data_IF_325553970225
#
_entry.id   IF_325553970225
#
_cell.length_a   1.000
_cell.length_b   1.000
_cell.length_c   1.000
_cell.angle_alpha   90.00
_cell.angle_beta   90.00
_cell.angle_gamma   90.00
#
_symmetry.space_group_name_H-M   'P 1'
#
loop_
_entity.id
_entity.type
_entity.pdbx_description
1 polymer ?
#
# COMPACT_ATOMS: atom_id res chain seq x y z
N UNK A 1 -7.37 -42.44 -20.49
CA UNK A 1 -8.03 -41.99 -19.55
C UNK A 1 -7.86 -40.47 -20.30
N UNK A 2 -8.91 -39.90 -20.80
CA UNK A 2 -9.16 -38.74 -21.34
C UNK A 2 -10.67 -38.09 -21.61
N UNK A 3 -11.08 -38.25 -20.05
CA UNK A 3 -12.67 -37.48 -19.46
C UNK A 3 -12.54 -36.25 -18.87
N UNK A 4 -12.91 -35.50 -19.17
CA UNK A 4 -13.68 -34.33 -18.85
C UNK A 4 -14.16 -33.37 -19.93
N UNK A 5 -15.68 -33.49 -20.29
CA UNK A 5 -16.66 -33.20 -19.89
C UNK A 5 -17.46 -31.90 -19.94
N UNK A 6 -18.44 -31.98 -21.06
CA UNK A 6 -19.30 -30.75 -21.22
C UNK A 6 -20.84 -31.50 -21.08
N UNK A 7 -21.31 -31.37 -20.38
CA UNK A 7 -23.00 -31.63 -20.05
C UNK A 7 -23.79 -31.22 -21.68
N UNK A 8 -24.22 -32.00 -21.83
CA UNK A 8 -25.87 -31.55 -22.71
C UNK A 8 -26.74 -30.51 -22.31
N UNK A 9 -26.81 -29.28 -22.61
CA UNK A 9 -27.81 -28.38 -22.11
C UNK A 9 -28.46 -27.94 -23.84
N UNK A 10 -30.31 -28.19 -23.82
CA UNK A 10 -30.82 -28.25 -24.91
C UNK A 10 -30.45 -26.75 -25.95
N UNK A 11 -30.52 -27.33 -27.12
CA UNK A 11 -31.13 -26.65 -28.54
C UNK A 11 -32.29 -26.19 -28.17
N UNK A 12 -33.29 -25.03 -28.67
CA UNK A 12 -34.48 -24.83 -28.66
C UNK A 12 -34.23 -23.66 -30.36
N UNK A 13 -34.76 -24.19 -31.36
CA UNK A 13 -35.39 -23.92 -32.69
C UNK A 13 -35.30 -22.69 -33.36
N UNK A 14 -34.93 -21.75 -34.29
CA UNK A 14 -35.26 -21.22 -35.12
C UNK A 14 -34.06 -21.16 -36.13
N UNK A 15 -35.37 -20.93 -37.34
CA UNK A 15 -34.42 -21.10 -38.58
C UNK A 15 -33.84 -20.08 -39.22
N UNK A 16 -33.10 -20.38 -40.11
CA UNK A 16 -32.75 -19.73 -41.58
C UNK A 16 -32.07 -18.70 -41.66
N UNK A 17 -31.20 -18.57 -42.14
CA UNK A 17 -30.56 -17.92 -43.26
C UNK A 17 -29.24 -18.15 -43.62
N UNK A 18 -28.47 -18.71 -44.89
CA UNK A 18 -27.20 -18.45 -45.73
C UNK A 18 -26.70 -17.01 -45.34
N UNK A 19 -25.64 -17.24 -44.31
CA UNK A 19 -24.37 -16.41 -44.87
C UNK A 19 -23.89 -17.30 -43.68
N UNK A 20 -22.22 -17.87 -43.49
CA UNK A 20 -20.89 -18.54 -42.74
C UNK A 20 -20.32 -17.20 -42.89
N UNK A 21 -20.55 -15.96 -41.86
CA UNK A 21 -19.57 -15.14 -41.66
C UNK A 21 -18.48 -15.90 -41.17
N UNK A 22 -17.00 -15.06 -41.45
CA UNK A 22 -15.65 -14.72 -41.10
C UNK A 22 -15.60 -14.93 -39.70
N UNK A 23 -16.28 -16.13 -38.55
CA UNK A 23 -15.97 -15.81 -36.81
C UNK A 23 -15.25 -16.06 -36.54
N UNK A 24 -13.89 -15.50 -36.78
CA UNK A 24 -12.34 -15.29 -36.36
C UNK A 24 -12.07 -14.27 -36.27
N UNK A 25 -12.93 -13.18 -36.65
CA UNK A 25 -12.17 -11.24 -36.38
C UNK A 25 -12.66 -10.61 -35.36
N UNK A 26 -13.69 -11.30 -34.33
CA UNK A 26 -14.49 -10.20 -33.21
C UNK A 26 -13.76 -10.81 -31.97
N UNK A 27 -13.10 -11.15 -31.59
CA UNK A 27 -12.15 -11.75 -30.36
C UNK A 27 -10.69 -11.16 -30.43
N UNK A 28 -10.41 -10.35 -31.48
CA UNK A 28 -8.99 -10.26 -31.71
C UNK A 28 -8.20 -8.60 -31.16
N UNK A 29 -9.38 -8.08 -30.81
CA UNK A 29 -9.22 -6.73 -30.56
C UNK A 29 -8.46 -6.00 -29.60
N UNK A 30 -8.34 -7.18 -28.55
CA UNK A 30 -7.94 -6.28 -27.57
C UNK A 30 -6.77 -6.93 -27.17
N UNK A 31 -5.75 -8.19 -27.02
CA UNK A 31 -4.75 -8.66 -26.88
C UNK A 31 -4.33 -9.58 -27.73
N UNK A 32 -4.50 -9.69 -29.06
CA UNK A 32 -3.74 -11.80 -29.34
C UNK A 32 -2.97 -10.61 -30.47
N UNK A 33 -2.23 -11.64 -31.59
CA UNK A 33 -1.33 -11.41 -31.86
C UNK A 33 -2.23 -11.87 -33.19
N UNK A 34 -1.96 -10.57 -34.30
CA UNK A 34 -2.66 -11.10 -35.24
C UNK A 34 -2.14 -12.49 -36.41
N UNK A 35 -2.33 -13.33 -36.00
CA UNK A 35 -1.98 -14.53 -37.33
C UNK A 35 -2.71 -13.58 -38.47
N UNK A 36 -1.66 -13.74 -39.93
CA UNK A 36 -2.24 -13.77 -41.19
C UNK A 36 -3.40 -14.74 -41.29
N UNK A 37 -4.53 -14.80 -41.93
CA UNK A 37 -5.93 -15.58 -42.40
C UNK A 37 -5.28 -16.70 -42.67
N UNK A 38 -5.68 -17.89 -42.33
CA UNK A 38 -5.28 -18.87 -42.69
C UNK A 38 -6.43 -19.53 -43.96
N UNK A 39 -5.35 -20.46 -44.91
CA UNK A 39 -5.88 -20.34 -45.98
C UNK A 39 -4.98 -21.92 -46.60
N UNK A 40 -5.63 -22.91 -47.21
CA UNK A 40 -5.13 -23.87 -47.74
C UNK A 40 -4.13 -23.95 -48.43
N UNK A 41 -3.33 -24.31 -48.83
CA UNK A 41 -1.98 -24.30 -49.90
C UNK A 41 -2.33 -25.30 -50.99
N UNK A 42 -1.73 -24.97 -52.15
CA UNK A 42 -2.29 -25.45 -53.13
C UNK A 42 -1.10 -26.75 -53.00
N UNK A 43 -1.55 -27.95 -53.41
CA UNK A 43 -1.29 -29.67 -53.36
C UNK A 43 -0.46 -29.53 -54.61
N UNK A 44 1.34 -29.77 -54.50
CA UNK A 44 1.98 -29.60 -56.40
C UNK A 44 3.48 -30.76 -55.91
N UNK A 45 2.86 -31.21 -54.87
CA UNK A 45 4.50 -32.44 -54.65
C UNK A 45 3.86 -33.75 -55.08
N UNK A 46 4.84 -34.82 -55.99
CA UNK A 46 5.01 -35.93 -56.41
C UNK A 46 4.67 -37.11 -55.13
N UNK A 47 4.10 -37.92 -55.44
CA UNK A 47 4.07 -38.77 -53.77
C UNK A 47 5.23 -39.65 -54.55
N UNK A 48 6.27 -40.01 -53.51
CA UNK A 48 6.84 -41.12 -53.09
C UNK A 48 6.40 -42.55 -53.24
N UNK A 49 5.91 -43.47 -53.39
CA UNK A 49 5.51 -44.62 -53.76
C UNK A 49 6.22 -45.57 -52.88
N UNK A 50 7.51 -45.40 -53.56
CA UNK A 50 8.26 -46.45 -52.86
C UNK A 50 8.86 -45.98 -51.26
N UNK A 51 8.78 -44.48 -50.76
CA UNK A 51 8.49 -44.99 -48.74
C UNK A 51 7.70 -44.90 -48.80
N UNK A 52 6.52 -44.47 -49.32
CA UNK A 52 5.09 -45.18 -48.69
C UNK A 52 4.86 -46.44 -48.50
N UNK A 53 5.43 -47.27 -49.55
CA UNK A 53 4.88 -48.97 -49.60
C UNK A 53 5.94 -49.63 -48.30
N UNK A 54 6.97 -48.85 -48.32
CA UNK A 54 8.21 -49.32 -47.03
C UNK A 54 7.75 -48.82 -45.82
N UNK A 55 6.67 -48.07 -45.27
CA UNK A 55 5.51 -47.96 -44.25
C UNK A 55 5.31 -49.23 -43.84
N UNK A 56 5.28 -50.05 -42.52
CA UNK A 56 4.60 -50.82 -41.57
C UNK A 56 3.12 -49.66 -41.52
N UNK A 57 1.82 -50.02 -41.36
CA UNK A 57 0.97 -49.18 -41.10
C UNK A 57 0.99 -49.73 -39.49
N UNK A 58 0.68 -51.07 -39.57
CA UNK A 58 -0.25 -52.14 -38.63
C UNK A 58 1.11 -51.33 -37.21
N UNK A 59 1.89 -51.30 -37.48
CA UNK A 59 3.02 -51.14 -36.65
C UNK A 59 3.28 -50.42 -36.05
N UNK A 60 3.21 -49.04 -36.82
CA UNK A 60 3.18 -47.59 -36.38
C UNK A 60 1.45 -47.42 -35.69
N UNK A 61 0.77 -47.86 -35.90
CA UNK A 61 -0.68 -48.02 -35.03
C UNK A 61 -0.47 -48.39 -33.99
N UNK A 62 0.01 -49.72 -33.62
CA UNK A 62 0.16 -50.32 -32.64
C UNK A 62 1.85 -50.21 -31.30
N UNK A 63 2.33 -49.93 -32.09
CA UNK A 63 3.48 -48.99 -31.32
C UNK A 63 3.61 -47.60 -31.09
N UNK A 64 2.52 -46.28 -31.83
CA UNK A 64 2.28 -45.42 -31.18
C UNK A 64 3.73 -44.94 -32.46
N UNK A 65 3.76 -45.09 -33.49
CA UNK A 65 5.39 -44.62 -33.54
C UNK A 65 4.93 -43.20 -34.48
N UNK A 66 5.28 -42.13 -33.65
CA UNK A 66 4.87 -40.31 -33.87
C UNK A 66 5.94 -40.20 -34.73
N UNK A 67 7.15 -40.88 -34.66
CA UNK A 67 8.29 -40.80 -35.49
C UNK A 67 8.10 -40.63 -36.95
N UNK A 68 7.63 -42.24 -37.01
CA UNK A 68 7.29 -42.22 -38.64
C UNK A 68 6.17 -41.48 -39.11
N UNK A 69 5.39 -40.91 -37.85
CA UNK A 69 3.84 -40.51 -38.81
C UNK A 69 4.69 -38.84 -39.10
N UNK A 70 5.51 -38.33 -38.17
CA UNK A 70 5.97 -36.62 -38.32
C UNK A 70 7.02 -36.43 -39.65
N UNK A 71 7.23 -38.10 -39.95
CA UNK A 71 8.48 -37.72 -40.86
C UNK A 71 7.69 -37.76 -42.45
N UNK A 72 6.53 -38.30 -42.24
CA UNK A 72 5.27 -38.34 -43.49
C UNK A 72 4.38 -37.16 -43.90
N UNK A 73 4.02 -36.42 -42.39
CA UNK A 73 2.99 -35.75 -42.78
C UNK A 73 2.90 -34.46 -43.43
N UNK A 74 4.09 -34.31 -43.53
CA UNK A 74 4.28 -33.32 -45.01
C UNK A 74 3.79 -33.48 -46.24
N UNK A 75 4.53 -34.58 -46.42
CA UNK A 75 4.67 -35.38 -47.97
C UNK A 75 3.16 -35.92 -48.34
N UNK A 76 2.36 -36.60 -47.06
CA UNK A 76 0.82 -36.86 -47.17
C UNK A 76 0.26 -36.01 -47.23
N UNK A 77 0.57 -34.48 -46.62
CA UNK A 77 -0.58 -33.62 -46.55
C UNK A 77 -0.60 -32.34 -47.48
N UNK A 78 0.99 -32.63 -48.32
CA UNK A 78 0.83 -31.49 -49.15
C UNK A 78 0.84 -32.17 -51.19
N UNK A 79 1.22 -33.35 -50.74
CA UNK A 79 1.07 -34.23 -52.46
C UNK A 79 -0.28 -34.22 -53.11
N UNK A 80 0.20 -34.35 -54.78
CA UNK A 80 -1.07 -34.60 -55.43
C UNK A 80 -1.14 -35.68 -55.85
N UNK A 81 -2.55 -36.30 -55.55
CA UNK A 81 -2.59 -37.43 -56.10
C UNK A 81 -3.84 -37.66 -57.28
N UNK A 82 -4.09 -36.36 -57.99
CA UNK A 82 -5.20 -35.98 -59.11
C UNK A 82 -4.88 -36.66 -60.32
N UNK A 83 -3.71 -37.04 -60.44
CA UNK A 83 -3.07 -37.53 -61.87
C UNK A 83 -2.40 -38.98 -61.64
N UNK A 84 -2.39 -39.56 -60.19
CA UNK A 84 -1.61 -40.66 -60.08
C UNK A 84 -2.51 -41.96 -60.34
N UNK A 85 -2.25 -42.96 -61.12
CA UNK A 85 -2.57 -44.04 -61.42
C UNK A 85 -2.74 -45.29 -60.96
N UNK A 86 -3.68 -46.39 -61.00
CA UNK A 86 -3.37 -47.38 -60.50
C UNK A 86 -2.03 -48.18 -61.01
N UNK A 87 -0.72 -48.72 -60.30
CA UNK A 87 0.61 -49.08 -60.93
C UNK A 87 0.20 -50.50 -61.76
N UNK A 88 -1.02 -51.29 -61.32
CA UNK A 88 -1.20 -52.70 -61.99
C UNK A 88 -2.13 -52.84 -63.36
N UNK A 89 -3.03 -51.57 -63.72
CA UNK A 89 -4.18 -51.62 -64.31
C UNK A 89 -3.60 -50.18 -65.06
N UNK A 90 -3.00 -49.71 -64.59
CA UNK A 90 -2.80 -47.74 -65.57
C UNK A 90 -4.40 -47.02 -65.45
N UNK A 91 -5.59 -47.59 -64.84
CA UNK A 91 -6.68 -47.05 -64.34
C UNK A 91 -6.33 -46.03 -63.57
N UNK A 92 -7.48 -44.61 -63.48
CA UNK A 92 -7.46 -43.46 -62.63
C UNK A 92 -7.64 -44.16 -61.13
N UNK A 93 -7.32 -43.75 -60.12
CA UNK A 93 -8.36 -44.08 -58.92
C UNK A 93 -9.04 -43.62 -58.87
N UNK A 94 -10.26 -44.32 -58.09
CA UNK A 94 -11.59 -44.19 -57.54
C UNK A 94 -11.67 -42.75 -56.91
N UNK A 95 -12.83 -41.93 -57.55
CA UNK A 95 -13.28 -40.24 -57.42
C UNK A 95 -13.40 -40.42 -56.10
N UNK A 96 -14.00 -41.35 -55.57
CA UNK A 96 -14.60 -41.34 -54.06
C UNK A 96 -13.54 -41.18 -53.03
N UNK A 97 -12.63 -41.85 -53.58
CA UNK A 97 -11.45 -42.26 -51.86
C UNK A 97 -10.74 -41.05 -52.29
N UNK A 98 -10.62 -40.67 -53.71
CA UNK A 98 -9.65 -39.28 -53.93
C UNK A 98 -10.20 -38.35 -52.91
N UNK A 99 -11.77 -38.12 -52.67
CA UNK A 99 -12.40 -36.92 -52.47
C UNK A 99 -12.13 -37.18 -50.99
N UNK A 100 -12.41 -38.49 -50.04
CA UNK A 100 -11.88 -38.89 -49.06
C UNK A 100 -10.25 -38.56 -48.49
N UNK A 101 -9.99 -39.23 -49.39
CA UNK A 101 -7.91 -38.60 -48.67
C UNK A 101 -7.89 -36.75 -48.98
N UNK A 102 -8.20 -36.44 -50.27
CA UNK A 102 -8.60 -34.70 -49.98
C UNK A 102 -9.09 -34.16 -48.82
N UNK A 103 -10.18 -35.05 -48.30
CA UNK A 103 -11.02 -34.06 -47.26
C UNK A 103 -9.68 -34.69 -46.00
N UNK A 104 -9.05 -36.29 -45.86
CA UNK A 104 -8.05 -36.19 -44.95
C UNK A 104 -7.12 -35.36 -44.98
N UNK A 105 -6.29 -34.89 -46.02
CA UNK A 105 -5.28 -33.75 -46.28
C UNK A 105 -5.94 -32.38 -45.66
N UNK A 106 -6.72 -31.93 -46.04
CA UNK A 106 -7.20 -30.85 -45.37
C UNK A 106 -7.17 -30.83 -43.80
N UNK A 107 -8.08 -31.85 -43.56
CA UNK A 107 -7.94 -32.16 -42.01
C UNK A 107 -6.94 -31.98 -41.72
N UNK A 108 -6.01 -32.90 -41.89
CA UNK A 108 -4.29 -32.99 -41.43
C UNK A 108 -3.50 -31.09 -41.15
N UNK A 109 -3.41 -30.60 -42.41
CA UNK A 109 -3.47 -29.18 -42.73
C UNK A 109 -4.12 -27.95 -41.60
N UNK A 110 -5.37 -28.16 -41.67
CA UNK A 110 -5.81 -27.56 -40.45
C UNK A 110 -5.86 -28.20 -38.70
N UNK A 111 -5.55 -29.25 -38.83
CA UNK A 111 -4.62 -29.79 -37.04
C UNK A 111 -3.02 -29.27 -37.15
N UNK A 112 -2.48 -29.12 -38.57
CA UNK A 112 -1.13 -28.61 -38.04
C UNK A 112 -1.35 -26.81 -37.98
N UNK A 113 -1.99 -26.37 -38.49
CA UNK A 113 -1.91 -24.88 -38.42
C UNK A 113 -2.64 -24.52 -36.60
N UNK A 114 -3.55 -25.29 -36.63
CA UNK A 114 -4.10 -25.31 -34.91
C UNK A 114 -3.13 -25.45 -34.39
N UNK A 115 -2.42 -26.27 -34.26
CA UNK A 115 -1.17 -27.13 -32.93
C UNK A 115 -0.32 -25.96 -33.31
N UNK A 116 0.24 -25.11 -34.55
CA UNK A 116 0.95 -24.33 -34.41
C UNK A 116 0.43 -23.13 -34.18
N UNK A 117 -0.86 -22.29 -34.39
CA UNK A 117 -1.35 -21.14 -34.36
C UNK A 117 -1.93 -21.52 -32.81
N UNK A 118 -1.52 -22.76 -31.48
CA UNK A 118 -2.08 -22.89 -30.46
C UNK A 118 -0.73 -22.92 -29.45
N UNK A 119 0.08 -23.60 -29.87
CA UNK A 119 1.23 -23.21 -29.39
C UNK A 119 2.07 -22.13 -29.27
N UNK A 120 2.12 -20.93 -30.42
CA UNK A 120 2.59 -19.77 -30.53
C UNK A 120 1.74 -18.71 -29.22
N UNK A 121 0.41 -18.95 -29.20
CA UNK A 121 -0.50 -18.50 -28.37
C UNK A 121 0.03 -18.68 -26.78
N UNK A 122 0.08 -19.85 -26.34
CA UNK A 122 0.79 -20.20 -24.93
C UNK A 122 2.10 -19.88 -24.58
N UNK A 123 3.03 -20.06 -25.53
CA UNK A 123 4.30 -19.50 -25.67
C UNK A 123 4.32 -17.73 -25.02
N UNK A 124 3.37 -16.86 -26.12
CA UNK A 124 3.24 -15.67 -25.79
C UNK A 124 2.18 -15.41 -23.96
N UNK A 125 1.75 -16.05 -23.97
CA UNK A 125 0.75 -16.19 -22.49
C UNK A 125 1.87 -16.77 -21.42
N UNK A 126 2.17 -17.33 -21.81
CA UNK A 126 3.69 -17.81 -20.58
C UNK A 126 4.63 -16.47 -20.77
N UNK A 127 5.19 -16.20 -21.57
CA UNK A 127 5.73 -15.18 -21.66
C UNK A 127 5.43 -13.81 -20.71
N UNK A 128 4.39 -13.27 -20.12
CA UNK A 128 3.37 -12.68 -20.32
C UNK A 128 3.08 -12.79 -18.40
N UNK A 129 2.90 -14.33 -18.23
CA UNK A 129 2.68 -14.80 -17.10
C UNK A 129 4.18 -14.68 -16.83
N UNK A 130 5.27 -14.74 -16.44
CA UNK A 130 6.87 -14.39 -16.39
C UNK A 130 6.67 -13.33 -16.34
N UNK A 131 6.41 -12.07 -17.14
CA UNK A 131 6.94 -10.77 -16.56
C UNK A 131 5.97 -10.17 -15.99
N UNK A 132 4.74 -10.71 -15.69
CA UNK A 132 3.71 -10.18 -14.75
C UNK A 132 4.55 -10.26 -13.19
N UNK A 133 4.88 -12.21 -13.36
CA UNK A 133 5.24 -12.65 -11.92
C UNK A 133 6.98 -11.52 -11.25
N UNK A 134 7.56 -11.56 -12.43
CA UNK A 134 8.75 -10.79 -12.70
C UNK A 134 8.47 -9.01 -11.91
N UNK A 135 7.47 -8.55 -12.26
CA UNK A 135 6.73 -7.22 -11.99
C UNK A 135 5.92 -7.47 -10.22
N UNK A 136 5.46 -8.39 -10.27
CA UNK A 136 5.29 -8.52 -8.32
C UNK A 136 5.88 -8.92 -7.98
N UNK A 137 7.05 -9.21 -8.22
CA UNK A 137 8.03 -10.12 -6.98
C UNK A 137 9.00 -8.45 -7.18
N UNK A 138 9.25 -7.46 -8.21
CA UNK A 138 9.88 -6.23 -7.62
C UNK A 138 8.49 -5.55 -7.19
N UNK A 139 7.96 -5.44 -7.29
CA UNK A 139 6.81 -4.31 -6.34
C UNK A 139 6.74 -5.42 -4.86
N UNK A 140 6.49 -6.41 -4.59
CA UNK A 140 6.68 -6.56 -3.44
C UNK A 140 8.04 -6.59 -2.52
N UNK A 141 9.21 -6.42 -3.62
CA UNK A 141 10.78 -5.34 -2.77
C UNK A 141 10.59 -4.73 -2.35
N UNK A 142 9.85 -3.84 -3.39
CA UNK A 142 9.87 -2.26 -3.02
C UNK A 142 8.87 -2.19 -1.94
N UNK A 143 7.30 -2.64 -1.96
CA UNK A 143 7.15 -2.72 -0.36
C UNK A 143 7.57 -2.93 0.77
N UNK A 144 8.62 -4.15 0.64
CA UNK A 144 9.09 -4.44 2.28
C UNK A 144 9.80 -3.32 2.62
N UNK A 145 10.80 -2.80 1.09
CA UNK A 145 11.94 -1.70 1.90
C UNK A 145 10.81 -0.74 2.25
N UNK A 146 9.88 -0.01 1.67
CA UNK A 146 9.10 0.94 2.35
C UNK A 146 8.57 0.56 3.78
N UNK A 147 8.36 -0.57 3.63
CA UNK A 147 7.45 -1.03 5.57
C UNK A 147 8.20 -0.94 6.34
N UNK A 148 9.58 -1.35 5.75
CA UNK A 148 11.10 -1.06 6.80
C UNK A 148 10.98 0.44 7.14
N UNK A 149 11.42 1.15 6.38
CA UNK A 149 11.45 2.36 6.31
C UNK A 149 10.31 3.05 7.43
N UNK A 150 9.22 2.60 6.70
CA UNK A 150 8.27 3.35 7.71
C UNK A 150 7.99 3.34 9.24
N UNK A 151 8.71 2.11 9.33
CA UNK A 151 8.91 1.44 11.18
C UNK A 151 10.07 2.64 11.23
N UNK A 152 11.06 2.40 11.02
CA UNK A 152 12.12 2.98 11.13
C UNK A 152 11.93 4.42 11.56
N UNK A 153 11.43 5.17 10.09
CA UNK A 153 10.82 7.04 10.88
C UNK A 153 9.86 6.67 11.65
N UNK A 154 8.86 5.64 12.23
CA UNK A 154 8.47 5.75 13.72
C UNK A 154 8.85 6.16 14.54
N UNK A 155 9.91 4.58 14.52
CA UNK A 155 10.90 4.84 16.30
C UNK A 155 11.74 6.24 16.52
N UNK A 156 12.59 6.91 15.23
CA UNK A 156 13.20 7.81 15.00
C UNK A 156 11.65 8.94 15.55
N UNK A 157 10.77 9.00 15.26
CA UNK A 157 9.93 9.70 15.40
C UNK A 157 9.70 9.32 17.25
N UNK A 158 9.13 8.83 17.93
CA UNK A 158 9.12 8.28 18.69
C UNK A 158 10.48 8.93 19.57
N UNK A 159 11.40 8.59 19.28
CA UNK A 159 12.72 8.60 20.41
C UNK A 159 12.47 10.43 20.49
N UNK A 160 12.56 11.20 18.99
CA UNK A 160 12.67 12.26 19.29
C UNK A 160 11.84 13.55 20.25
N UNK A 161 10.06 12.63 19.65
CA UNK A 161 9.22 12.90 21.09
C UNK A 161 9.67 12.81 22.46
N UNK A 162 10.45 11.73 22.64
CA UNK A 162 11.23 11.73 24.23
C UNK A 162 11.75 12.36 24.52
N UNK A 163 12.60 12.82 23.56
CA UNK A 163 14.05 13.97 23.68
C UNK A 163 13.16 15.04 24.20
N UNK A 164 12.57 15.57 23.10
CA UNK A 164 11.42 16.92 23.08
C UNK A 164 11.04 16.72 25.01
N UNK A 165 10.52 15.94 25.09
CA UNK A 165 9.58 16.23 26.33
C UNK A 165 10.80 15.85 27.13
N UNK A 166 11.84 15.06 27.71
CA UNK A 166 12.57 15.37 28.54
C UNK A 166 13.27 16.70 28.75
N UNK A 167 13.58 17.01 27.36
CA UNK A 167 14.31 18.95 27.69
C UNK A 167 12.98 19.52 27.98
N UNK A 168 11.37 19.30 27.67
CA UNK A 168 10.66 20.55 28.16
C UNK A 168 10.72 20.68 29.35
N UNK A 169 10.48 19.25 30.13
CA UNK A 169 10.61 18.90 31.43
C UNK A 169 11.72 19.55 32.55
N UNK A 170 12.86 19.60 31.64
CA UNK A 170 14.24 20.29 32.44
C UNK A 170 13.87 22.14 32.70
N UNK A 171 13.36 22.08 30.96
CA UNK A 171 13.00 23.90 30.84
C UNK A 171 12.10 24.47 31.75
N UNK A 172 10.93 23.41 32.43
CA UNK A 172 9.88 23.61 33.43
C UNK A 172 10.40 24.10 34.60
N UNK A 173 10.98 22.61 34.51
CA UNK A 173 11.93 22.62 36.05
C UNK A 173 12.84 23.98 36.70
N UNK A 174 13.74 24.43 35.30
CA UNK A 174 14.22 25.35 35.71
C UNK A 174 13.81 26.74 35.71
N UNK A 175 12.18 26.99 34.84
CA UNK A 175 11.36 27.99 34.86
C UNK A 175 10.69 28.45 36.18
N UNK A 176 10.37 27.04 36.60
CA UNK A 176 10.16 27.41 38.63
C UNK A 176 11.48 27.77 39.57
N UNK A 177 12.48 27.59 39.24
CA UNK A 177 13.79 27.85 39.90
C UNK A 177 14.48 29.11 39.65
N UNK A 178 13.65 30.20 38.57
CA UNK A 178 14.07 31.65 38.84
C UNK A 178 13.09 32.61 39.77
N UNK A 179 14.77 33.15 40.64
CA UNK A 179 13.88 34.57 41.15
C UNK A 179 13.53 35.47 40.83
N UNK A 180 12.66 35.91 40.93
CA UNK A 180 12.06 37.15 40.03
C UNK A 180 12.42 38.24 41.23
N UNK A 181 12.69 39.76 40.73
CA UNK A 181 12.76 40.76 40.97
C UNK A 181 11.45 41.40 41.76
N UNK A 182 11.07 41.89 43.03
CA UNK A 182 10.15 42.56 43.37
C UNK A 182 10.06 44.23 42.68
N UNK A 183 11.07 44.61 42.08
CA UNK A 183 10.75 45.82 42.15
C UNK A 183 10.85 46.26 40.30
N UNK A 184 11.39 44.99 39.89
CA UNK A 184 11.31 45.07 38.12
C UNK A 184 11.27 43.86 37.87
N UNK A 185 11.11 44.30 36.32
CA UNK A 185 10.74 42.72 35.58
C UNK A 185 12.01 41.41 35.33
N UNK A 186 13.31 41.50 36.36
CA UNK A 186 14.29 40.88 35.82
C UNK A 186 14.14 39.71 37.01
N UNK A 187 14.46 38.86 35.94
CA UNK A 187 14.93 37.16 36.61
C UNK A 187 15.77 36.27 36.52
N UNK A 188 16.31 35.92 37.83
CA UNK A 188 17.35 36.11 38.33
C UNK A 188 17.79 33.64 38.75
N UNK A 189 18.38 32.83 38.04
CA UNK A 189 18.96 31.98 38.29
C UNK A 189 19.48 31.60 39.39
N UNK A 190 19.55 32.20 40.33
CA UNK A 190 19.58 32.12 41.76
C UNK A 190 19.13 33.08 42.62
N UNK A 191 18.47 32.78 44.16
CA UNK A 191 18.36 33.90 45.11
C UNK A 191 19.69 35.05 45.54
N UNK A 192 21.01 34.64 45.58
CA UNK A 192 21.37 35.48 45.48
C UNK A 192 21.91 36.24 45.09
N UNK A 193 22.15 36.11 43.27
CA UNK A 193 21.86 37.01 42.70
C UNK A 193 21.04 38.17 42.25
N UNK A 194 19.93 37.42 42.46
CA UNK A 194 18.58 38.77 42.65
C UNK A 194 18.60 39.09 43.83
N UNK A 195 19.17 39.01 45.28
CA UNK A 195 19.74 39.80 46.18
C UNK A 195 21.29 40.56 46.00
N UNK A 196 21.94 40.39 45.33
CA UNK A 196 22.99 41.65 45.11
C UNK A 196 22.31 42.47 43.88
N UNK A 197 21.65 41.93 43.02
CA UNK A 197 20.64 42.81 42.09
C UNK A 197 20.04 43.66 42.96
N UNK A 198 19.08 43.29 44.07
CA UNK A 198 18.28 44.34 44.45
C UNK A 198 18.98 45.37 45.49
N UNK A 199 20.19 44.66 46.48
CA UNK A 199 20.66 45.59 46.92
C UNK A 199 21.73 46.73 46.09
N UNK A 200 22.13 46.26 44.33
CA UNK A 200 22.66 47.10 43.91
C UNK A 200 22.20 48.60 43.21
N UNK A 201 20.92 47.96 43.08
CA UNK A 201 20.30 48.53 41.75
C UNK A 201 18.70 49.20 42.93
N UNK A 202 18.25 48.58 44.01
CA UNK A 202 17.36 49.11 44.48
C UNK A 202 17.53 49.19 45.81
N UNK A 203 18.51 49.89 46.02
CA UNK A 203 18.85 50.38 47.59
C UNK A 203 18.28 51.35 48.35
N UNK A 204 17.84 52.36 47.41
CA UNK A 204 16.92 53.33 47.92
C UNK A 204 15.47 52.65 48.14
N UNK A 205 14.67 51.90 47.35
CA UNK A 205 13.18 51.06 47.83
C UNK A 205 13.43 50.26 49.10
N UNK A 206 14.43 49.27 49.06
CA UNK A 206 15.35 48.63 50.99
C UNK A 206 15.43 50.18 51.72
N UNK A 207 15.81 51.06 51.48
CA UNK A 207 16.23 52.27 52.81
C UNK A 207 14.83 52.54 53.09
N UNK A 208 13.75 53.05 51.98
CA UNK A 208 12.60 53.82 51.91
C UNK A 208 11.45 52.47 52.72
N UNK A 209 11.49 51.35 52.76
CA UNK A 209 10.91 50.40 53.08
C UNK A 209 11.41 49.91 54.91
N UNK A 210 12.70 49.96 54.92
CA UNK A 210 13.01 50.95 56.12
C UNK A 210 12.71 51.49 57.23
N UNK A 211 12.72 52.47 56.76
CA UNK A 211 12.22 54.15 57.44
C UNK A 211 10.69 53.81 57.35
N UNK A 212 9.67 53.25 56.41
CA UNK A 212 8.54 53.29 56.12
C UNK A 212 8.07 52.27 57.56
N UNK A 213 8.59 51.73 57.90
CA UNK A 213 8.61 50.06 58.51
C UNK A 213 9.02 51.11 59.93
N UNK A 214 10.01 51.40 60.57
CA UNK A 214 10.81 52.11 61.29
C UNK A 214 9.40 52.65 62.27
N UNK A 215 8.84 53.74 60.71
CA UNK A 215 7.71 54.86 61.29
C UNK A 215 6.33 54.35 61.51
N UNK A 216 6.09 52.99 60.94
CA UNK A 216 4.37 52.72 61.41
C UNK A 216 4.94 51.69 62.62
N UNK A 217 6.38 50.93 63.08
CA UNK A 217 6.39 50.59 64.14
C UNK A 217 6.55 52.19 65.72
N UNK A 218 7.11 53.35 64.83
CA UNK A 218 7.00 54.01 66.20
C UNK A 218 5.26 54.77 66.36
N UNK A 219 4.69 54.75 65.14
CA UNK A 219 3.21 55.15 65.10
C UNK A 219 2.56 54.06 65.52
N UNK A 220 3.03 52.83 66.10
CA UNK A 220 2.37 51.81 66.66
C UNK A 220 2.40 51.98 68.33
N UNK A 221 3.77 52.15 68.75
CA UNK A 221 4.28 52.62 69.65
C UNK A 221 3.54 53.56 70.91
N UNK A 222 3.41 54.68 69.32
CA UNK A 222 2.53 56.36 70.11
C UNK A 222 0.93 55.91 70.34
N UNK A 223 0.25 55.16 69.53
CA UNK A 223 -0.93 54.44 69.24
C UNK A 223 -1.36 53.98 70.87
N UNK A 224 -0.33 52.91 71.32
CA UNK A 224 -0.96 52.21 72.58
C UNK A 224 -0.47 53.07 73.73
N UNK A 225 0.54 53.72 73.45
CA UNK A 225 0.75 54.72 74.69
C UNK A 225 -0.60 55.62 74.87
N UNK A 226 -1.02 56.04 73.76
CA UNK A 226 -2.39 56.62 73.45
C UNK A 226 -3.61 56.10 74.17
N UNK A 227 -3.75 54.59 73.80
CA UNK A 227 -4.89 54.25 74.07
C UNK A 227 -4.91 53.79 75.99
N UNK A 228 -3.41 53.38 76.14
CA UNK A 228 -3.22 53.71 77.75
C UNK A 228 -3.48 54.91 78.51
N UNK A 229 -3.36 55.94 78.04
CA UNK A 229 -3.85 57.21 78.75
C UNK A 229 -5.21 57.54 78.43
N UNK A 230 -6.02 57.03 77.46
CA UNK A 230 -7.50 56.96 77.45
C UNK A 230 -7.83 56.34 78.45
N UNK A 231 -7.18 55.62 78.74
CA UNK A 231 -8.22 53.75 79.83
C UNK A 231 -7.89 54.48 80.91
N UNK A 232 -7.29 55.24 81.06
CA UNK A 232 -6.92 55.70 82.30
C UNK A 232 -7.52 56.61 82.35
N UNK A 233 -7.39 58.09 81.59
CA UNK A 233 -8.62 59.46 82.08
C UNK A 233 -10.11 58.95 81.99
N UNK A 234 -10.55 57.15 81.35
CA UNK A 234 -11.61 57.03 81.33
C UNK A 234 -11.87 56.30 82.51
N UNK A 235 -11.28 55.79 83.75
CA UNK A 235 -11.13 55.21 84.52
C UNK A 235 -11.01 56.13 85.60
N UNK A 236 -10.54 57.25 85.66
CA UNK A 236 -10.64 58.15 86.57
C UNK A 236 -11.99 58.79 86.46
N UNK A 237 -12.49 59.30 84.99
CA UNK A 237 -14.08 60.05 84.96
C UNK A 237 -14.91 59.22 85.54
N UNK A 238 -14.89 57.81 85.23
CA UNK A 238 -15.96 56.63 85.95
C UNK A 238 -15.61 56.87 87.47
N UNK A 239 -14.60 56.70 88.14
CA UNK A 239 -13.63 56.96 89.97
C UNK A 239 -14.61 58.00 90.20
N UNK A 240 -14.50 59.90 88.83
CA UNK A 240 -14.73 60.82 89.83
C UNK A 240 -16.79 60.59 89.43
N UNK A 241 -16.86 60.28 88.56
CA UNK A 241 -18.59 59.71 88.18
C UNK A 241 -19.18 59.00 89.44
N UNK A 242 -18.72 57.93 89.85
CA UNK A 242 -18.74 57.12 91.38
C UNK A 242 -19.32 58.14 92.43
N UNK A 243 -17.68 58.74 92.14
CA UNK A 243 -17.70 59.79 93.49
C UNK A 243 -18.81 61.05 93.53
N UNK A 244 -19.28 61.36 92.83
CA UNK A 244 -20.56 62.28 92.63
C UNK A 244 -21.77 61.80 92.36
N UNK A 245 -22.54 60.60 92.13
CA UNK A 245 -23.10 59.60 92.33
C UNK A 245 -23.43 58.92 94.03
N UNK A 246 -22.62 58.76 94.25
CA UNK A 246 -22.43 57.96 96.15
C UNK A 246 -22.43 59.23 97.14
N UNK A 247 -21.93 60.86 96.16
CA UNK A 247 -22.84 62.14 97.03
C UNK A 247 -23.63 62.48 97.53
N UNK A 248 -24.39 62.19 96.23
CA UNK A 248 -25.97 62.02 95.97
C UNK A 248 -27.23 60.87 97.00
N UNK A 249 -26.50 59.78 97.28
CA UNK A 249 -27.45 59.42 98.03
C UNK A 249 -27.05 58.61 99.31
N UNK A 250 -26.03 59.96 99.83
CA UNK A 250 -26.10 60.33 101.56
C UNK A 250 -26.89 61.56 101.46
N UNK A 251 -28.03 61.99 101.49
CA UNK A 251 -29.25 62.78 102.32
C UNK A 251 -30.59 61.56 102.78
#
# INVERSE_FOLDING_TARGET
MWLIGMSSLYASDSKLSTNIPQQSSLIADMYGVQYPPFKFKHRHESVDWRRISAIDVDRVGSELDFVTLQENIMNITFCNMDSEKCPYCQNPLDPVLLKMFRLAQLTIEYLLHSQEYLTSNLQIYEEKLQAADSEKEQIKKEFCKLSEEIKSQKEECKRRKQIISSQQMMIQAGANNYHKCQYCDKSFMSHFFKQNHVQRRHQEQIDVGYQKKMQTDKIQDEMDQLKKQLLQTQSQLEVEEQKYSRKEFQI
#
